data_IF_958437141285
#
_entry.id   IF_958437141285
#
_cell.length_a   1.000
_cell.length_b   1.000
_cell.length_c   1.000
_cell.angle_alpha   90.00
_cell.angle_beta   90.00
_cell.angle_gamma   90.00
#
_symmetry.space_group_name_H-M   'P 1'
#
loop_
_entity.id
_entity.type
_entity.pdbx_description
1 polymer ?
#
# COMPACT_ATOMS: atom_id res chain seq x y z
N UNK A 1 7.11 14.87 -4.02
CA UNK A 1 7.18 13.28 -3.24
C UNK A 1 8.59 12.66 -2.60
N UNK A 2 8.63 11.86 -1.55
CA UNK A 2 9.45 11.37 -1.26
C UNK A 2 9.95 9.67 -1.84
N UNK A 3 10.73 9.53 -2.14
CA UNK A 3 10.50 7.97 -2.76
C UNK A 3 10.26 6.81 -1.60
N UNK A 4 9.83 5.52 -1.90
CA UNK A 4 9.28 4.94 -1.25
C UNK A 4 10.73 4.55 -0.43
N UNK A 5 11.76 4.09 -0.72
CA UNK A 5 13.15 4.04 -0.26
C UNK A 5 13.35 4.79 0.64
N UNK A 6 13.16 5.83 0.46
CA UNK A 6 13.49 6.75 1.62
C UNK A 6 12.71 6.61 2.56
N UNK A 7 11.14 6.85 2.61
CA UNK A 7 10.32 6.32 3.16
C UNK A 7 9.94 5.16 3.81
N UNK A 8 10.50 4.22 3.58
CA UNK A 8 11.25 3.10 4.16
C UNK A 8 12.58 3.31 5.22
N UNK A 9 13.52 3.71 4.69
CA UNK A 9 14.46 4.09 5.47
C UNK A 9 13.87 5.45 7.20
N UNK A 10 13.47 5.93 6.72
CA UNK A 10 12.84 6.86 7.47
C UNK A 10 11.39 5.96 8.65
N UNK A 11 11.16 5.26 8.01
CA UNK A 11 10.41 4.30 9.07
C UNK A 11 11.76 3.33 10.01
N UNK A 12 12.32 2.89 9.58
CA UNK A 12 13.13 1.79 9.91
C UNK A 12 14.39 2.79 11.02
N UNK A 13 14.52 4.01 11.21
CA UNK A 13 15.01 4.57 11.78
C UNK A 13 14.68 4.80 12.94
N UNK A 14 12.94 4.97 12.81
CA UNK A 14 12.60 5.12 14.60
C UNK A 14 12.09 3.30 14.87
N UNK A 15 12.84 2.13 14.36
CA UNK A 15 12.53 1.03 14.82
C UNK A 15 11.92 0.31 14.41
N UNK A 16 10.82 1.27 13.10
CA UNK A 16 9.60 0.31 12.51
C UNK A 16 9.86 -0.29 11.46
N UNK A 17 8.30 -0.13 10.61
CA UNK A 17 8.29 -0.49 9.04
C UNK A 17 6.96 0.41 8.68
N UNK A 18 7.17 0.54 7.36
CA UNK A 18 5.81 0.88 6.68
C UNK A 18 4.91 0.24 6.81
N UNK A 19 3.65 1.54 7.26
CA UNK A 19 2.28 0.36 7.58
C UNK A 19 1.74 -0.67 6.34
N UNK A 20 0.94 -1.20 7.33
CA UNK A 20 0.54 -2.82 6.56
C UNK A 20 -0.85 -3.03 7.02
N UNK A 21 -1.78 -3.23 6.80
CA UNK A 21 -2.95 -3.92 7.01
C UNK A 21 -3.38 -4.73 6.81
N UNK A 22 -3.97 -5.51 8.08
CA UNK A 22 -4.20 -7.01 7.70
C UNK A 22 -5.59 -7.52 7.48
N UNK A 23 -6.63 -6.68 7.01
CA UNK A 23 -7.69 -6.43 6.50
C UNK A 23 -8.31 -5.07 6.38
N UNK A 24 -9.93 -5.72 5.98
CA UNK A 24 -11.04 -4.06 5.56
C UNK A 24 -10.85 -3.43 6.82
N UNK A 25 -11.51 -4.23 8.15
CA UNK A 25 -11.41 -3.46 9.69
C UNK A 25 -9.51 -2.79 10.12
N UNK A 26 -8.93 -3.14 9.71
CA UNK A 26 -7.24 -2.49 10.24
C UNK A 26 -7.57 -1.33 9.00
N UNK A 27 -8.07 -1.45 7.76
CA UNK A 27 -7.96 -0.27 7.07
C UNK A 27 -8.92 1.16 6.92
N UNK A 28 -10.00 0.11 7.88
CA UNK A 28 -10.99 1.34 7.72
C UNK A 28 -10.31 2.35 9.23
N UNK A 29 -9.55 1.77 10.14
CA UNK A 29 -9.19 2.08 11.08
C UNK A 29 -8.33 3.36 11.05
N UNK A 30 -7.21 3.07 10.13
CA UNK A 30 -5.96 3.66 9.48
C UNK A 30 -6.62 5.19 8.52
N UNK A 31 -7.44 4.38 8.45
CA UNK A 31 -8.42 6.15 7.61
C UNK A 31 -9.22 7.04 8.72
N UNK A 32 -9.85 6.24 9.24
CA UNK A 32 -10.32 7.01 10.23
C UNK A 32 -8.72 8.08 11.01
N UNK A 33 -7.86 7.43 11.59
CA UNK A 33 -7.03 7.92 11.83
C UNK A 33 -6.10 8.96 11.17
N UNK A 34 -6.26 8.64 9.73
CA UNK A 34 -5.85 10.07 8.99
C UNK A 34 -6.82 11.20 8.50
N UNK A 35 -7.69 10.55 8.94
CA UNK A 35 -8.77 11.57 8.87
C UNK A 35 -8.89 13.01 10.23
N UNK A 36 -9.34 12.30 11.23
CA UNK A 36 -8.47 12.43 12.16
C UNK A 36 -7.45 14.24 12.40
N UNK A 37 -6.56 13.25 11.98
CA UNK A 37 -4.80 14.02 11.53
C UNK A 37 -5.25 15.23 10.69
N UNK A 38 -6.27 15.45 10.12
CA UNK A 38 -6.86 16.24 9.40
C UNK A 38 -5.55 16.69 8.24
N UNK A 39 -5.20 15.36 7.50
CA UNK A 39 -4.44 15.16 6.38
C UNK A 39 -4.87 15.83 5.40
N UNK A 40 -3.71 16.93 4.52
CA UNK A 40 -4.08 17.70 3.26
C UNK A 40 -4.58 16.41 1.90
N UNK A 41 -6.12 16.31 1.45
CA UNK A 41 -6.43 15.59 0.63
C UNK A 41 -6.14 16.70 -1.09
N UNK A 42 -5.81 15.69 -1.57
CA UNK A 42 -5.66 14.16 -2.35
C UNK A 42 -4.25 13.90 -2.02
N UNK A 43 -3.85 13.01 -0.76
CA UNK A 43 -2.42 12.63 -0.93
C UNK A 43 -2.15 11.26 -1.01
N UNK A 44 -0.61 10.68 -1.37
CA UNK A 44 -0.49 9.08 -1.19
C UNK A 44 0.34 9.41 0.05
N UNK A 45 0.36 7.75 0.74
CA UNK A 45 1.17 7.54 1.87
C UNK A 45 1.73 6.36 1.96
N UNK A 46 2.77 6.78 1.17
CA UNK A 46 3.56 5.00 1.11
C UNK A 46 3.30 4.16 1.88
N UNK A 47 2.89 2.70 1.84
CA UNK A 47 2.67 1.69 3.09
C UNK A 47 3.63 0.37 2.40
N UNK A 48 3.45 -0.55 3.15
CA UNK A 48 4.67 -2.16 3.39
C UNK A 48 3.98 -2.80 1.87
N UNK A 49 3.42 -2.21 1.42
CA UNK A 49 3.01 -2.73 -0.13
C UNK A 49 3.51 -2.68 -1.04
N UNK A 50 4.37 -3.71 -1.62
CA UNK A 50 5.44 -3.89 -2.69
C UNK A 50 5.45 -5.03 -3.81
N UNK A 51 5.99 -5.29 -4.73
CA UNK A 51 5.82 -6.39 -5.65
C UNK A 51 7.65 -6.39 -6.37
N UNK A 52 8.26 -7.38 -5.74
CA UNK A 52 9.42 -7.48 -5.98
C UNK A 52 9.86 -7.58 -7.44
N UNK A 53 11.39 -7.33 -7.93
CA UNK A 53 11.66 -7.89 -9.48
C UNK A 53 11.22 -9.85 -9.45
N UNK A 54 11.00 -9.33 -11.08
CA UNK A 54 10.70 -11.14 -10.83
C UNK A 54 9.52 -12.05 -10.79
N UNK A 55 8.75 -10.96 -9.55
CA UNK A 55 7.35 -10.99 -9.58
C UNK A 55 6.24 -10.53 -10.69
N UNK A 56 5.98 -11.49 -11.25
CA UNK A 56 4.82 -11.18 -11.96
C UNK A 56 3.44 -10.25 -11.67
N UNK A 57 2.87 -9.81 -12.68
CA UNK A 57 1.65 -9.09 -12.31
C UNK A 57 0.73 -10.66 -12.49
N UNK A 58 0.01 -11.17 -11.90
CA UNK A 58 -0.91 -11.79 -11.62
C UNK A 58 -2.35 -11.81 -11.79
N UNK A 59 -3.12 -11.81 -12.55
CA UNK A 59 -4.39 -11.33 -13.18
C UNK A 59 -5.55 -11.96 -11.84
N UNK A 60 -5.23 -13.47 -11.37
CA UNK A 60 -6.48 -14.17 -10.51
C UNK A 60 -5.66 -13.85 -8.98
N UNK A 61 -4.47 -13.13 -8.90
CA UNK A 61 -4.21 -12.13 -7.14
C UNK A 61 -4.90 -11.26 -7.24
N UNK A 62 -4.98 -11.08 -5.39
CA UNK A 62 -5.01 -9.69 -4.89
C UNK A 62 -4.13 -8.66 -5.53
N UNK A 63 -4.47 -7.29 -6.10
CA UNK A 63 -3.79 -6.17 -6.71
C UNK A 63 -2.42 -7.30 -7.07
N UNK A 64 -2.88 -7.93 -7.82
CA UNK A 64 -2.30 -8.55 -9.12
C UNK A 64 -0.41 -8.76 -8.52
N UNK A 65 -0.92 -9.33 -7.69
CA UNK A 65 0.81 -10.44 -7.07
C UNK A 65 1.57 -9.05 -6.04
N UNK A 66 1.43 -8.06 -5.65
CA UNK A 66 1.63 -7.10 -4.32
C UNK A 66 1.65 -7.67 -3.09
N UNK A 67 2.47 -7.90 -2.31
CA UNK A 67 2.48 -8.27 -1.09
C UNK A 67 3.03 -7.31 -0.18
N UNK A 68 2.74 -7.43 1.82
CA UNK A 68 3.19 -6.91 2.52
C UNK A 68 4.51 -7.44 2.88
N UNK A 69 5.47 -6.18 3.04
CA UNK A 69 7.05 -5.85 3.31
C UNK A 69 6.83 -5.97 4.73
N UNK A 70 7.61 -7.01 5.27
CA UNK A 70 8.31 -6.64 7.23
C UNK A 70 6.94 -6.30 7.99
N UNK A 71 5.52 -7.70 7.06
CA UNK A 71 4.60 -7.85 8.00
C UNK A 71 5.02 -8.81 9.18
N UNK A 72 4.33 -8.44 10.49
CA UNK A 72 4.58 -8.64 12.01
C UNK A 72 6.19 -8.61 11.80
N UNK A 73 7.22 -8.33 11.26
CA UNK A 73 8.48 -8.35 11.48
C UNK A 73 9.46 -9.67 10.94
N UNK A 74 8.64 -10.24 10.19
CA UNK A 74 9.38 -11.37 9.19
C UNK A 74 9.67 -10.98 8.13
N UNK A 75 10.49 -11.80 7.78
CA UNK A 75 11.27 -11.48 6.56
C UNK A 75 10.29 -11.88 4.89
N UNK A 76 9.25 -13.14 4.99
CA UNK A 76 8.44 -13.37 4.44
C UNK A 76 7.75 -12.19 3.83
N UNK A 77 7.42 -11.95 2.66
CA UNK A 77 6.34 -11.30 2.36
C UNK A 77 4.75 -11.81 2.44
N UNK A 78 4.03 -11.20 3.51
CA UNK A 78 2.41 -11.83 3.32
C UNK A 78 1.39 -11.08 2.22
N UNK A 79 0.79 -12.27 2.39
CA UNK A 79 -0.04 -11.54 0.63
C UNK A 79 -1.07 -11.04 1.26
N UNK A 80 -1.48 -10.40 0.27
CA UNK A 80 -3.20 -9.46 0.36
C UNK A 80 -4.43 -10.04 0.95
N UNK A 81 -4.75 -9.72 1.69
CA UNK A 81 -6.19 -10.04 1.50
C UNK A 81 -7.48 -9.95 0.53
N UNK A 82 -7.85 -10.53 -0.06
CA UNK A 82 -8.72 -10.63 -1.20
C UNK A 82 -9.50 -9.35 -1.23
N UNK A 83 -10.08 -9.38 -0.09
CA UNK A 83 -11.00 -7.98 0.63
C UNK A 83 -10.42 -6.58 0.22
N UNK A 84 -8.95 -6.58 0.59
CA UNK A 84 -8.66 -5.15 0.59
C UNK A 84 -7.99 -4.80 -1.10
N UNK A 85 -8.17 -5.97 -1.93
CA UNK A 85 -8.22 -5.93 -3.55
C UNK A 85 -8.82 -4.87 -4.29
N UNK A 86 -10.26 -4.72 -3.40
CA UNK A 86 -10.62 -3.84 -4.27
C UNK A 86 -10.95 -2.15 -4.29
N UNK A 87 -10.56 -1.47 -4.75
CA UNK A 87 -9.95 0.10 -4.84
C UNK A 87 -8.45 0.11 -5.29
N UNK A 88 -8.05 0.35 -6.38
CA UNK A 88 -7.16 0.84 -6.98
C UNK A 88 -7.15 1.34 -8.47
N UNK A 89 -6.06 1.56 -8.70
CA UNK A 89 -5.41 2.20 -10.06
C UNK A 89 -4.78 0.41 -10.32
N UNK A 90 -5.52 0.37 -11.65
CA UNK A 90 -4.56 -1.11 -12.46
C UNK A 90 -3.28 -0.83 -12.47
N UNK A 91 -2.36 -1.79 -11.90
CA UNK A 91 -0.71 -2.15 -11.69
C UNK A 91 -0.44 -2.29 -12.95
N UNK A 92 0.69 -1.77 -13.26
CA UNK A 92 1.47 -1.63 -14.18
C UNK A 92 1.87 -3.37 -14.43
N UNK A 93 1.48 -3.71 -15.66
CA UNK A 93 1.92 -5.39 -16.32
C UNK A 93 3.46 -5.38 -16.40
N UNK A 94 4.07 -5.70 -15.27
CA UNK A 94 5.72 -5.45 -15.64
C UNK A 94 6.22 -6.51 -14.17
N UNK A 95 7.04 -7.45 -14.81
CA UNK A 95 8.26 -8.52 -13.82
C UNK A 95 9.71 -7.67 -13.97
N UNK A 96 9.95 -7.19 -14.33
CA UNK A 96 11.48 -6.75 -14.67
C UNK A 96 12.26 -5.76 -13.67
N UNK A 97 10.80 -4.91 -12.84
CA UNK A 97 11.64 -3.79 -11.70
C UNK A 97 10.13 -4.24 -10.62
N UNK A 98 10.78 -3.97 -9.22
CA UNK A 98 10.04 -3.70 -8.42
C UNK A 98 9.30 -2.49 -8.74
N UNK A 99 8.00 -2.98 -7.85
CA UNK A 99 6.49 -1.73 -7.59
C UNK A 99 5.98 -1.90 -6.42
N UNK A 100 5.66 -0.75 -6.23
CA UNK A 100 5.54 -0.56 -4.66
C UNK A 100 4.62 0.30 -5.03
N UNK A 101 3.46 0.54 -4.04
CA UNK A 101 2.17 1.25 -3.89
C UNK A 101 2.38 2.04 -2.46
N UNK A 102 1.01 3.03 -2.68
CA UNK A 102 0.99 3.90 -1.50
C UNK A 102 -0.82 3.71 -1.64
N UNK A 103 -1.41 4.23 0.12
CA UNK A 103 -2.75 4.29 0.30
C UNK A 103 -2.71 5.96 -0.85
N UNK A 104 -3.36 5.83 -1.95
CA UNK A 104 -4.24 7.36 -1.94
C UNK A 104 -5.63 7.82 -1.41
N UNK A 105 -5.69 8.58 -1.25
CA UNK A 105 -6.36 9.29 -0.36
C UNK A 105 -7.25 10.35 -1.56
N UNK A 106 -8.29 10.42 -2.13
CA UNK A 106 -9.13 11.14 -2.80
C UNK A 106 -9.51 12.54 -1.88
N UNK A 107 -9.81 13.12 -2.38
CA UNK A 107 -10.67 14.65 -2.50
C UNK A 107 -12.25 13.90 -2.44
N UNK A 108 -13.57 14.46 -1.42
CA UNK A 108 -14.56 13.91 -1.58
C UNK A 108 -15.49 14.51 -2.40
N UNK A 109 -15.43 13.90 -3.99
CA UNK A 109 -16.03 13.61 -5.44
C UNK A 109 -16.57 12.13 -5.03
N UNK A 110 -17.16 11.93 -6.91
CA UNK A 110 -18.05 11.13 -6.68
C UNK A 110 -17.40 9.50 -6.79
N UNK A 111 -16.02 9.52 -6.14
CA UNK A 111 -15.39 8.33 -6.33
C UNK A 111 -14.78 7.47 -4.99
N UNK A 112 -14.57 6.35 -4.82
CA UNK A 112 -13.83 6.09 -3.74
C UNK A 112 -13.02 6.61 -2.94
N UNK A 113 -13.35 7.26 -1.81
CA UNK A 113 -12.43 8.13 -0.89
C UNK A 113 -10.74 7.23 -0.92
N UNK A 114 -10.79 6.18 -1.33
CA UNK A 114 -9.18 6.11 -0.96
C UNK A 114 -8.89 4.38 -1.81
N UNK A 115 -7.76 4.36 -1.97
CA UNK A 115 -7.49 3.76 -2.97
C UNK A 115 -5.79 3.39 -2.94
N UNK A 116 -5.30 1.62 -3.86
CA UNK A 116 -3.51 1.57 -4.07
C UNK A 116 -3.33 2.28 -5.17
N UNK A 117 -2.54 2.90 -5.48
CA UNK A 117 -1.80 3.64 -6.60
C UNK A 117 -0.05 3.41 -6.41
N UNK A 118 0.50 3.02 -7.77
CA UNK A 118 1.51 2.55 -7.89
C UNK A 118 2.77 3.96 -8.01
#
# INVERSE_FOLDING_TARGET
NVSYAAARGACDQQRGGLAWVSGEPELRLLLGLLADAAMPLPALLWVGLKRNASACTHEEQPLRGFSWEGAGGGTVPQEVPAALGRGGEEPLRSCLKARCAGLHLADAGDGPSWGWKE
#
